data_IF_827678895599
#
_entry.id   IF_827678895599
#
_cell.length_a   1.000
_cell.length_b   1.000
_cell.length_c   1.000
_cell.angle_alpha   90.00
_cell.angle_beta   90.00
_cell.angle_gamma   90.00
#
_symmetry.space_group_name_H-M   'P 1'
#
loop_
_entity.id
_entity.type
_entity.pdbx_description
1 polymer ?
#
# COMPACT_ATOMS: atom_id res chain seq x y z
N UNK A 1 -2.65 18.67 4.16
CA UNK A 1 -3.16 19.52 3.20
C UNK A 1 -4.45 19.24 2.18
N UNK A 2 -5.17 20.02 3.67
CA UNK A 2 -7.01 19.45 3.83
C UNK A 2 -7.60 20.28 2.58
N UNK A 3 -6.87 21.65 2.55
CA UNK A 3 -8.19 22.79 1.98
C UNK A 3 -8.08 22.69 0.24
N UNK A 4 -7.38 22.09 -0.60
CA UNK A 4 -7.48 21.76 -2.24
C UNK A 4 -8.33 21.05 -3.07
N UNK A 5 -8.66 20.14 -2.18
CA UNK A 5 -9.38 19.72 -3.08
C UNK A 5 -10.79 19.65 -3.20
N UNK A 6 -11.76 20.25 -2.02
CA UNK A 6 -12.70 20.87 -1.74
C UNK A 6 -13.41 21.33 -3.16
N UNK A 7 -12.24 22.04 -3.94
CA UNK A 7 -12.95 22.87 -5.43
C UNK A 7 -13.43 22.02 -6.39
N UNK A 8 -13.01 20.56 -6.40
CA UNK A 8 -12.74 19.80 -7.71
C UNK A 8 -14.17 19.35 -7.64
N UNK A 9 -14.88 18.86 -6.30
CA UNK A 9 -16.04 18.48 -6.01
C UNK A 9 -16.89 19.44 -6.23
N UNK A 10 -17.23 20.81 -6.02
CA UNK A 10 -18.21 22.05 -6.10
C UNK A 10 -18.38 21.95 -7.86
N UNK A 11 -17.08 21.85 -8.87
CA UNK A 11 -17.11 22.18 -10.28
C UNK A 11 -18.04 20.92 -11.17
N UNK A 12 -18.01 19.75 -10.56
CA UNK A 12 -18.48 18.87 -11.70
C UNK A 12 -20.02 18.86 -10.87
N UNK A 13 -20.58 18.59 -9.78
CA UNK A 13 -21.90 18.71 -9.14
C UNK A 13 -22.08 20.67 -8.96
N UNK A 14 -21.54 21.53 -10.03
CA UNK A 14 -22.32 22.23 -10.10
C UNK A 14 -24.02 21.72 -9.93
N UNK A 15 -24.36 21.21 -8.93
CA UNK A 15 -25.50 22.57 -7.85
C UNK A 15 -26.14 23.39 -8.83
N UNK A 16 -26.60 23.13 -9.48
CA UNK A 16 -27.80 23.53 -9.48
C UNK A 16 -28.76 23.26 -7.85
N UNK A 17 -27.88 23.46 -7.29
CA UNK A 17 -28.46 22.78 -6.02
C UNK A 17 -29.80 23.99 -5.30
N UNK A 18 -30.88 23.78 -5.30
CA UNK A 18 -32.00 24.47 -4.38
C UNK A 18 -32.04 26.25 -4.87
N UNK A 19 -32.20 26.15 -5.60
CA UNK A 19 -33.21 27.34 -5.30
C UNK A 19 -34.88 27.14 -5.02
N UNK A 20 -34.26 27.47 -3.23
CA UNK A 20 -35.54 27.93 -2.44
C UNK A 20 -36.30 28.58 -3.53
N UNK A 21 -37.21 28.83 -4.56
CA UNK A 21 -38.40 29.52 -4.83
C UNK A 21 -39.41 28.69 -3.98
N UNK A 22 -39.76 29.65 -3.16
CA UNK A 22 -40.52 29.59 -1.70
C UNK A 22 -41.98 29.29 -3.01
N UNK A 23 -42.25 28.46 -3.22
CA UNK A 23 -43.66 28.07 -4.41
C UNK A 23 -44.46 28.12 -2.54
N UNK A 24 -45.50 29.42 -2.67
CA UNK A 24 -46.16 29.50 -1.50
C UNK A 24 -47.49 28.10 -1.26
N UNK A 25 -46.74 27.66 0.38
CA UNK A 25 -47.60 26.52 0.20
C UNK A 25 -49.32 26.95 0.21
N UNK A 26 -50.31 26.28 -0.41
CA UNK A 26 -51.33 26.77 0.05
C UNK A 26 -51.75 26.38 1.41
N UNK A 27 -52.85 27.44 1.74
CA UNK A 27 -53.54 27.73 3.40
C UNK A 27 -53.54 26.43 4.06
N UNK A 28 -54.08 25.15 3.41
CA UNK A 28 -54.10 24.23 3.56
C UNK A 28 -53.56 22.83 4.26
N UNK A 29 -52.31 23.39 3.89
CA UNK A 29 -51.56 21.93 3.40
C UNK A 29 -52.21 20.14 2.28
N UNK A 30 -53.34 20.27 2.10
CA UNK A 30 -53.69 18.75 1.58
C UNK A 30 -55.04 19.42 0.59
N UNK A 31 -55.14 19.86 -0.45
CA UNK A 31 -54.98 19.44 -2.04
C UNK A 31 -54.64 20.26 -2.95
N UNK A 32 -54.72 19.84 -4.09
CA UNK A 32 -55.59 18.27 -4.32
C UNK A 32 -55.87 18.70 -5.94
N UNK A 33 -55.68 20.09 -6.75
CA UNK A 33 -56.39 20.30 -7.74
C UNK A 33 -55.37 21.08 -9.03
N UNK A 34 -54.15 21.74 -8.43
CA UNK A 34 -53.40 22.37 -9.49
C UNK A 34 -51.94 22.07 -8.94
N UNK A 35 -51.27 21.44 -8.24
CA UNK A 35 -50.14 21.69 -7.26
C UNK A 35 -49.27 19.97 -7.12
N UNK A 36 -48.01 19.95 -7.64
CA UNK A 36 -46.85 19.26 -7.64
C UNK A 36 -46.96 18.49 -6.06
N UNK A 37 -47.31 17.18 -5.59
CA UNK A 37 -46.65 17.25 -4.13
C UNK A 37 -44.97 17.87 -4.07
N UNK A 38 -45.06 18.29 -3.13
CA UNK A 38 -43.41 18.85 -2.81
C UNK A 38 -42.39 18.00 -1.82
N UNK A 39 -43.73 16.78 -1.56
CA UNK A 39 -42.44 15.88 -1.05
C UNK A 39 -42.39 16.10 0.41
N UNK A 40 -41.62 14.25 1.07
CA UNK A 40 -41.28 14.71 2.41
C UNK A 40 -39.35 14.55 2.18
N UNK A 41 -39.20 15.26 3.18
CA UNK A 41 -37.79 15.36 3.55
C UNK A 41 -36.93 13.77 3.26
N UNK A 42 -37.43 12.94 3.32
CA UNK A 42 -37.36 11.26 3.64
C UNK A 42 -38.24 10.73 3.08
N UNK A 43 -38.09 9.84 1.88
CA UNK A 43 -38.94 8.69 1.38
C UNK A 43 -38.42 7.45 2.39
N UNK A 44 -39.44 7.10 2.99
CA UNK A 44 -38.63 5.68 4.30
C UNK A 44 -39.95 4.80 3.70
N UNK A 45 -39.31 3.24 3.37
CA UNK A 45 -40.08 1.96 2.73
C UNK A 45 -39.10 1.24 4.06
N UNK A 46 -40.43 0.51 4.98
CA UNK A 46 -39.66 0.01 6.09
C UNK A 46 -40.63 -0.97 6.39
N UNK A 47 -40.52 -2.67 7.10
CA UNK A 47 -41.39 -3.07 7.43
C UNK A 47 -42.35 -4.30 6.68
N UNK A 48 -43.21 -4.89 6.54
CA UNK A 48 -44.15 -5.83 5.74
C UNK A 48 -44.26 -5.21 4.61
N UNK A 49 -44.06 -4.10 4.06
CA UNK A 49 -44.22 -3.20 2.84
C UNK A 49 -44.36 -4.03 1.43
N UNK A 50 -45.30 -4.23 0.92
CA UNK A 50 -44.83 -5.19 -0.53
C UNK A 50 -45.13 -3.97 -1.59
N UNK A 51 -44.62 -4.50 -3.05
CA UNK A 51 -44.34 -3.83 -4.30
C UNK A 51 -45.58 -2.65 -4.39
N UNK A 52 -46.14 -3.20 -4.15
CA UNK A 52 -47.87 -2.16 -4.35
C UNK A 52 -48.17 -1.11 -3.59
N UNK A 53 -47.39 -1.53 -2.08
CA UNK A 53 -47.84 -0.58 -0.70
C UNK A 53 -46.48 0.53 -0.92
N UNK A 54 -45.30 -0.30 -1.51
CA UNK A 54 -44.01 1.03 -2.03
C UNK A 54 -44.73 1.79 -3.10
N UNK A 55 -44.82 1.48 -3.94
CA UNK A 55 -45.55 2.23 -5.17
C UNK A 55 -46.51 3.21 -4.52
N UNK A 56 -47.85 2.97 -3.69
CA UNK A 56 -48.07 4.09 -2.71
C UNK A 56 -47.70 5.24 -1.64
N UNK A 57 -46.76 4.48 -1.32
CA UNK A 57 -45.94 5.35 -0.16
C UNK A 57 -45.39 6.34 -1.19
N UNK A 58 -44.57 5.99 -2.44
CA UNK A 58 -44.35 6.89 -3.46
C UNK A 58 -44.72 7.96 -3.81
N UNK A 59 -46.19 7.35 -4.32
CA UNK A 59 -46.70 9.01 -4.97
C UNK A 59 -47.48 9.52 -3.60
N UNK A 60 -47.47 9.71 -2.37
CA UNK A 60 -47.78 9.85 -1.34
C UNK A 60 -46.73 10.68 -0.77
N UNK A 61 -45.44 10.15 -0.94
CA UNK A 61 -44.07 10.90 -0.14
C UNK A 61 -42.91 11.37 -0.71
N UNK A 62 -42.92 11.25 -2.22
CA UNK A 62 -41.93 11.65 -3.12
C UNK A 62 -42.28 12.85 -3.59
N UNK A 63 -41.26 13.72 -4.26
CA UNK A 63 -41.30 15.28 -4.33
C UNK A 63 -40.08 15.83 -4.20
N UNK A 64 -40.60 17.19 -4.85
CA UNK A 64 -38.93 18.10 -4.92
C UNK A 64 -37.84 17.81 -4.11
N UNK A 65 -38.91 18.36 -2.36
CA UNK A 65 -38.05 18.45 -1.46
C UNK A 65 -37.40 16.78 -0.67
N UNK A 66 -37.64 15.62 -1.37
CA UNK A 66 -37.23 14.17 -1.34
C UNK A 66 -35.84 14.11 -1.32
N UNK A 67 -34.80 14.53 -0.33
CA UNK A 67 -33.38 14.66 -0.15
C UNK A 67 -33.00 13.20 0.23
N UNK A 68 -33.86 12.35 1.27
CA UNK A 68 -33.20 11.05 1.28
C UNK A 68 -34.24 10.30 1.19
N UNK A 69 -33.45 8.76 0.81
CA UNK A 69 -34.44 7.70 0.63
C UNK A 69 -33.98 6.58 1.34
N UNK A 70 -34.59 5.89 2.32
CA UNK A 70 -34.29 4.90 3.12
C UNK A 70 -35.21 3.92 3.06
N UNK A 71 -34.67 2.48 2.44
CA UNK A 71 -35.50 1.50 2.37
C UNK A 71 -34.40 0.43 3.33
N UNK A 72 -35.20 0.37 4.37
CA UNK A 72 -35.06 -0.50 5.65
C UNK A 72 -35.45 -1.61 6.28
N UNK A 73 -35.08 -2.67 6.50
CA UNK A 73 -35.13 -3.43 7.23
C UNK A 73 -37.01 -4.34 6.45
N UNK A 74 -37.39 -4.04 5.17
CA UNK A 74 -38.99 -4.36 4.06
C UNK A 74 -38.46 -6.24 4.47
N UNK A 75 -39.75 -6.52 4.79
CA UNK A 75 -39.98 -8.23 4.29
C UNK A 75 -40.59 -8.42 3.42
N UNK A 76 -41.59 -8.05 2.66
CA UNK A 76 -42.19 -8.49 1.28
C UNK A 76 -41.99 -7.54 0.40
N UNK A 77 -40.90 -6.50 0.58
CA UNK A 77 -40.34 -5.51 -1.25
C UNK A 77 -39.54 -6.73 -1.56
N UNK A 78 -40.15 -6.54 -3.05
CA UNK A 78 -38.77 -7.64 -3.58
C UNK A 78 -38.31 -7.05 -4.82
N UNK A 79 -38.75 -5.81 -5.62
CA UNK A 79 -38.52 -4.74 -6.34
C UNK A 79 -38.49 -3.77 -6.35
N UNK A 80 -37.38 -2.55 -6.71
CA UNK A 80 -38.60 -1.23 -6.40
C UNK A 80 -37.28 -0.02 -7.62
N UNK A 81 -38.14 0.85 -8.35
CA UNK A 81 -37.60 1.06 -9.49
C UNK A 81 -37.82 3.10 -9.18
N UNK A 82 -37.15 4.10 -9.00
CA UNK A 82 -37.02 5.26 -8.78
C UNK A 82 -36.62 5.80 -10.12
N UNK A 83 -37.56 6.20 -11.20
CA UNK A 83 -37.30 6.86 -12.12
C UNK A 83 -37.20 8.12 -12.56
N UNK A 84 -37.60 9.00 -11.71
CA UNK A 84 -37.17 10.33 -11.38
C UNK A 84 -36.37 10.93 -10.74
N UNK A 85 -35.77 9.89 -10.15
CA UNK A 85 -34.29 10.54 -8.61
C UNK A 85 -33.28 10.84 -9.54
N UNK A 86 -32.87 12.21 -9.03
CA UNK A 86 -31.70 12.93 -10.58
C UNK A 86 -30.33 13.04 -9.17
N UNK A 87 -30.81 13.67 -7.99
CA UNK A 87 -29.71 13.90 -6.77
C UNK A 87 -30.12 13.87 -5.34
N UNK A 88 -29.35 13.29 -4.71
CA UNK A 88 -29.65 13.16 -3.16
C UNK A 88 -28.60 13.82 -2.13
N UNK A 89 -29.19 13.87 -1.07
CA UNK A 89 -28.14 13.75 -0.13
C UNK A 89 -27.54 12.25 0.70
N UNK A 90 -28.84 11.55 0.30
CA UNK A 90 -28.63 10.32 1.33
C UNK A 90 -29.38 8.66 0.62
N UNK A 91 -28.85 7.67 0.58
CA UNK A 91 -29.78 6.88 0.03
C UNK A 91 -29.03 5.23 0.89
N UNK A 92 -29.96 5.04 1.70
CA UNK A 92 -30.00 3.76 2.37
C UNK A 92 -30.54 2.59 2.01
N UNK A 93 -30.36 1.14 1.67
CA UNK A 93 -31.09 -0.06 1.29
C UNK A 93 -29.84 -0.74 2.29
N UNK A 94 -31.05 -1.03 3.12
CA UNK A 94 -30.42 -1.79 4.48
C UNK A 94 -31.64 -2.99 5.01
N UNK A 95 -30.70 -4.35 5.35
CA UNK A 95 -31.49 -5.56 5.62
C UNK A 95 -32.54 -5.79 5.03
N UNK A 96 -32.79 -5.45 4.18
CA UNK A 96 -34.42 -6.05 3.10
C UNK A 96 -33.77 -7.17 2.82
N UNK A 97 -35.02 -8.44 3.20
CA UNK A 97 -35.13 -9.68 3.27
C UNK A 97 -35.25 -9.90 1.96
N UNK A 98 -36.38 -9.64 1.05
CA UNK A 98 -36.51 -10.09 -0.09
C UNK A 98 -36.56 -9.08 -0.93
N UNK A 99 -35.55 -8.02 -0.86
CA UNK A 99 -35.45 -7.40 -2.38
C UNK A 99 -34.42 -7.66 -3.28
N UNK A 100 -34.88 -8.20 -4.39
CA UNK A 100 -34.06 -8.57 -5.07
C UNK A 100 -33.39 -7.99 -6.38
N UNK A 101 -33.82 -6.77 -6.84
CA UNK A 101 -33.63 -5.58 -7.80
C UNK A 101 -33.91 -4.47 -6.88
N UNK A 102 -32.98 -3.17 -7.27
CA UNK A 102 -33.31 -2.27 -7.05
C UNK A 102 -32.79 -1.21 -7.95
N UNK A 103 -33.69 -0.44 -9.45
CA UNK A 103 -33.03 0.56 -10.04
C UNK A 103 -33.37 2.06 -9.66
N UNK A 104 -32.45 3.10 -9.88
CA UNK A 104 -32.45 4.65 -9.83
C UNK A 104 -31.99 4.93 -11.20
N UNK A 105 -32.45 4.74 -12.26
CA UNK A 105 -31.90 5.00 -13.55
C UNK A 105 -31.75 6.14 -13.72
N UNK A 106 -32.00 7.27 -12.77
CA UNK A 106 -31.72 8.85 -13.20
C UNK A 106 -30.80 9.51 -12.00
N UNK A 107 -30.57 8.64 -10.71
CA UNK A 107 -29.59 9.68 -10.26
C UNK A 107 -28.05 9.62 -11.07
N UNK A 108 -27.77 10.88 -10.78
CA UNK A 108 -26.82 11.31 -11.32
C UNK A 108 -26.01 11.78 -9.86
N UNK A 109 -25.95 12.12 -8.37
CA UNK A 109 -25.56 12.56 -7.60
C UNK A 109 -25.88 12.28 -6.47
N UNK A 110 -25.16 12.11 -5.27
CA UNK A 110 -24.94 12.02 -3.73
C UNK A 110 -24.36 12.62 -3.04
N UNK A 111 -24.91 13.40 -1.92
CA UNK A 111 -23.76 14.33 -1.43
C UNK A 111 -23.77 14.14 -0.08
N UNK A 112 -23.93 12.64 0.63
CA UNK A 112 -23.40 12.05 1.94
C UNK A 112 -23.33 11.07 1.49
N UNK A 113 -24.16 9.78 1.61
CA UNK A 113 -24.00 8.80 1.72
C UNK A 113 -24.87 7.90 0.73
N UNK A 114 -24.21 6.75 0.18
CA UNK A 114 -25.02 5.18 -0.43
C UNK A 114 -24.51 4.58 0.67
N UNK A 115 -25.56 3.37 0.99
CA UNK A 115 -25.21 3.03 1.81
C UNK A 115 -26.05 1.48 1.79
N UNK A 116 -25.76 0.22 1.06
CA UNK A 116 -26.39 -1.06 0.55
C UNK A 116 -25.74 -2.31 1.30
N UNK A 117 -26.59 -2.35 2.37
CA UNK A 117 -25.77 -3.60 2.66
C UNK A 117 -26.83 -3.96 3.44
N UNK A 118 -26.26 -5.65 3.86
CA UNK A 118 -27.13 -6.64 4.21
C UNK A 118 -28.48 -6.50 4.04
N UNK A 119 -28.47 -6.88 2.39
CA UNK A 119 -29.81 -7.30 1.85
C UNK A 119 -29.62 -8.72 1.00
N UNK A 120 -29.97 -9.77 1.96
CA UNK A 120 -29.92 -11.40 1.45
C UNK A 120 -30.35 -11.71 0.39
N UNK A 121 -31.43 -10.98 -0.47
CA UNK A 121 -31.67 -11.65 -1.61
C UNK A 121 -31.63 -10.55 -2.64
N UNK A 122 -30.90 -9.48 -2.91
CA UNK A 122 -30.39 -8.82 -3.51
C UNK A 122 -29.37 -9.23 -4.09
N UNK A 123 -29.72 -8.83 -5.51
CA UNK A 123 -28.71 -9.33 -6.84
C UNK A 123 -28.13 -9.06 -7.68
N UNK A 124 -28.51 -7.44 -8.01
CA UNK A 124 -27.90 -6.23 -8.77
C UNK A 124 -28.28 -5.08 -8.02
N UNK A 125 -27.03 -4.03 -8.55
CA UNK A 125 -27.38 -2.76 -7.66
C UNK A 125 -26.72 -2.06 -9.29
N UNK A 126 -28.00 -1.39 -9.59
CA UNK A 126 -27.88 -0.37 -11.19
C UNK A 126 -27.89 1.01 -10.49
N UNK A 127 -27.15 1.99 -10.65
CA UNK A 127 -26.74 2.85 -10.26
C UNK A 127 -25.70 3.77 -11.50
N UNK A 128 -25.96 2.98 -12.61
CA UNK A 128 -25.00 3.68 -13.49
C UNK A 128 -24.68 5.00 -13.76
N UNK A 129 -25.60 5.69 -13.77
CA UNK A 129 -25.89 6.99 -14.11
C UNK A 129 -25.07 8.60 -13.08
N UNK A 130 -24.19 7.46 -11.97
CA UNK A 130 -23.74 8.01 -10.85
C UNK A 130 -22.20 8.94 -11.53
N UNK A 131 -22.31 10.27 -11.33
CA UNK A 131 -21.35 10.71 -11.55
C UNK A 131 -20.28 10.99 -10.41
N UNK A 132 -20.47 11.30 -9.54
CA UNK A 132 -20.18 11.47 -8.15
C UNK A 132 -20.86 11.27 -6.75
N UNK A 133 -19.97 10.86 -6.13
CA UNK A 133 -20.32 10.58 -4.44
C UNK A 133 -19.75 10.71 -3.47
N UNK A 134 -19.89 11.26 -2.14
CA UNK A 134 -19.23 11.37 -1.12
C UNK A 134 -18.85 10.25 -0.78
N UNK A 135 -19.46 9.63 -0.16
CA UNK A 135 -19.50 8.21 0.52
C UNK A 135 -20.15 6.80 -0.31
N UNK A 136 -19.84 5.68 -0.50
CA UNK A 136 -20.01 4.53 -1.01
C UNK A 136 -20.01 3.36 -0.13
N UNK A 137 -21.22 2.57 0.66
CA UNK A 137 -20.74 1.26 0.78
C UNK A 137 -21.52 0.60 0.79
N UNK A 138 -21.19 -0.47 -0.06
CA UNK A 138 -21.50 -2.25 -0.78
C UNK A 138 -21.17 -3.03 0.65
N UNK A 139 -21.73 -3.77 1.32
CA UNK A 139 -21.48 -4.95 2.43
C UNK A 139 -23.02 -6.23 2.23
N UNK A 140 -22.14 -7.17 2.37
CA UNK A 140 -22.67 -8.23 2.82
C UNK A 140 -24.02 -8.75 2.03
N UNK A 141 -24.50 -8.46 1.01
CA UNK A 141 -25.44 -8.79 0.39
C UNK A 141 -24.94 -9.90 -0.71
N UNK A 142 -24.79 -11.54 0.27
CA UNK A 142 -24.65 -12.91 -0.12
C UNK A 142 -24.77 -13.05 -1.61
N UNK A 143 -26.05 -12.42 -2.06
CA UNK A 143 -26.65 -12.94 -3.21
C UNK A 143 -26.25 -11.58 -4.41
N UNK A 144 -25.78 -10.73 -4.41
CA UNK A 144 -25.01 -9.15 -5.12
C UNK A 144 -24.48 -10.11 -6.08
N UNK A 145 -23.97 -10.01 -7.73
CA UNK A 145 -23.56 -10.68 -8.91
C UNK A 145 -22.96 -9.01 -9.58
N UNK A 146 -23.30 -8.17 -9.25
CA UNK A 146 -23.07 -7.12 -10.28
C UNK A 146 -23.15 -6.01 -9.31
N UNK A 147 -22.58 -4.85 -9.29
CA UNK A 147 -22.17 -2.99 -9.17
C UNK A 147 -22.45 -2.61 -10.45
N UNK A 148 -23.02 -1.85 -10.85
CA UNK A 148 -22.37 -0.60 -12.01
C UNK A 148 -22.76 0.57 -11.54
N UNK A 149 -21.38 1.46 -11.95
CA UNK A 149 -21.47 2.40 -11.64
C UNK A 149 -20.48 3.03 -12.98
N UNK A 150 -20.99 2.93 -13.61
CA UNK A 150 -19.94 3.25 -15.50
C UNK A 150 -19.78 4.90 -15.75
N UNK A 151 -20.59 5.41 -15.00
CA UNK A 151 -20.40 6.47 -15.19
C UNK A 151 -19.70 7.62 -13.72
N UNK A 152 -19.08 6.89 -12.99
CA UNK A 152 -18.81 7.26 -11.90
C UNK A 152 -17.27 7.95 -11.92
N UNK A 153 -17.19 9.63 -12.23
CA UNK A 153 -16.19 10.28 -12.50
C UNK A 153 -14.85 10.57 -10.91
N UNK A 154 -16.22 10.40 -9.89
CA UNK A 154 -15.45 10.72 -8.63
C UNK A 154 -15.85 10.70 -7.76
N UNK A 155 -15.07 10.01 -6.38
CA UNK A 155 -16.05 10.18 -4.98
C UNK A 155 -15.00 10.71 -4.30
N UNK A 156 -15.15 10.17 -3.13
CA UNK A 156 -14.34 10.57 -1.39
C UNK A 156 -14.16 9.23 -0.95
N UNK A 157 -14.79 8.35 -0.98
CA UNK A 157 -14.78 6.85 -0.22
C UNK A 157 -15.77 5.82 -0.79
N UNK A 158 -14.91 5.13 -1.40
CA UNK A 158 -15.81 3.62 -2.08
C UNK A 158 -15.28 2.41 -0.92
N UNK A 159 -16.23 1.58 -0.81
CA UNK A 159 -15.89 0.74 0.08
C UNK A 159 -16.73 -0.24 -0.10
N UNK A 160 -16.10 -1.69 -0.88
CA UNK A 160 -17.08 -2.71 -1.27
C UNK A 160 -16.56 -3.95 -0.96
N UNK A 161 -17.38 -4.67 0.15
CA UNK A 161 -16.29 -5.60 1.76
C UNK A 161 -17.73 -7.06 1.32
N UNK A 162 -17.45 -8.14 1.45
CA UNK A 162 -18.40 -9.09 2.28
C UNK A 162 -19.44 -9.58 1.05
N UNK A 163 -19.24 -9.00 0.20
CA UNK A 163 -20.27 -9.91 -1.26
C UNK A 163 -19.69 -10.87 -2.21
N UNK A 164 -19.50 -12.06 -1.62
CA UNK A 164 -18.70 -13.18 -2.03
C UNK A 164 -19.09 -13.64 -3.61
N UNK A 165 -20.19 -12.87 -3.86
CA UNK A 165 -20.97 -13.67 -5.32
C UNK A 165 -20.53 -12.48 -6.50
N UNK A 166 -20.15 -11.18 -5.89
CA UNK A 166 -19.71 -9.71 -7.02
C UNK A 166 -18.97 -10.31 -8.11
N UNK A 167 -19.05 -10.66 -9.46
CA UNK A 167 -17.96 -11.16 -10.25
C UNK A 167 -17.77 -10.22 -11.01
N UNK A 168 -18.39 -8.57 -11.16
CA UNK A 168 -17.93 -7.53 -11.73
C UNK A 168 -18.18 -6.21 -10.99
N UNK A 169 -16.95 -5.28 -11.07
CA UNK A 169 -17.69 -3.84 -10.45
C UNK A 169 -16.71 -3.08 -11.83
N UNK A 170 -18.57 -2.62 -11.97
CA UNK A 170 -17.92 -1.49 -13.30
C UNK A 170 -17.79 -0.29 -12.49
N UNK A 171 -16.64 0.65 -12.89
CA UNK A 171 -15.78 1.93 -12.79
C UNK A 171 -15.11 2.24 -13.29
N UNK A 172 -15.37 2.50 -15.03
CA UNK A 172 -14.36 2.18 -16.27
C UNK A 172 -14.65 3.97 -16.57
N UNK A 173 -15.07 4.96 -15.84
CA UNK A 173 -14.68 6.10 -15.80
C UNK A 173 -14.31 7.06 -14.77
N UNK A 174 -13.87 5.95 -13.55
CA UNK A 174 -13.59 6.69 -12.57
C UNK A 174 -12.20 6.96 -12.33
N UNK A 175 -11.68 8.52 -12.04
CA UNK A 175 -10.84 9.12 -12.19
C UNK A 175 -9.82 9.25 -11.09
N UNK A 176 -10.97 9.73 -10.01
CA UNK A 176 -10.24 10.20 -8.76
C UNK A 176 -11.09 9.58 -7.51
N UNK A 177 -9.89 9.12 -6.56
CA UNK A 177 -10.63 8.82 -5.10
C UNK A 177 -10.23 10.08 -4.19
N UNK A 178 -10.76 10.35 -3.36
CA UNK A 178 -10.29 11.48 -2.49
C UNK A 178 -9.27 11.17 -1.33
N UNK A 179 -9.98 10.20 -1.08
CA UNK A 179 -9.71 8.92 0.36
C UNK A 179 -9.21 7.51 0.27
N UNK A 180 -10.68 7.08 0.42
CA UNK A 180 -9.50 5.45 0.05
C UNK A 180 -10.68 4.93 -0.67
N UNK A 181 -10.38 3.79 -1.53
CA UNK A 181 -10.81 2.43 -2.21
C UNK A 181 -10.58 1.17 -1.69
N UNK A 182 -11.52 0.61 -1.42
CA UNK A 182 -11.47 -0.61 -0.41
C UNK A 182 -12.55 -1.64 -1.46
N UNK A 183 -11.60 -2.72 -1.38
CA UNK A 183 -12.70 -3.85 -1.66
C UNK A 183 -12.12 -5.32 -1.28
N UNK A 184 -12.93 -5.70 -0.64
CA UNK A 184 -12.34 -6.76 0.83
C UNK A 184 -13.25 -7.90 0.16
N UNK A 185 -12.77 -9.19 0.51
CA UNK A 185 -13.35 -10.45 0.17
C UNK A 185 -14.71 -10.55 -0.30
N UNK A 186 -14.53 -10.06 -1.71
CA UNK A 186 -14.93 -10.60 -2.68
C UNK A 186 -14.90 -12.28 -3.84
N UNK A 187 -14.95 -12.92 -3.11
CA UNK A 187 -14.96 -14.23 -3.59
C UNK A 187 -14.28 -14.86 -5.12
N UNK A 188 -15.55 -14.35 -5.66
CA UNK A 188 -15.94 -14.47 -6.86
C UNK A 188 -15.42 -13.57 -8.62
N UNK A 189 -14.93 -12.38 -7.78
CA UNK A 189 -14.55 -11.42 -8.53
C UNK A 189 -12.90 -11.79 -8.99
N UNK A 190 -13.17 -11.78 -10.42
CA UNK A 190 -11.72 -12.61 -11.21
C UNK A 190 -11.29 -11.48 -11.93
N UNK A 191 -10.95 -10.20 -12.13
CA UNK A 191 -10.62 -8.85 -12.91
C UNK A 191 -11.36 -7.70 -12.14
N UNK A 192 -10.24 -6.99 -12.03
CA UNK A 192 -10.85 -5.26 -11.75
C UNK A 192 -9.85 -4.43 -12.46
N UNK A 193 -10.93 -3.55 -13.31
CA UNK A 193 -10.31 -2.67 -14.13
C UNK A 193 -10.37 -0.91 -13.11
N UNK A 194 -9.64 -0.18 -13.11
CA UNK A 194 -9.66 0.68 -12.62
C UNK A 194 -7.90 1.66 -13.45
N UNK A 195 -8.28 1.41 -14.78
CA UNK A 195 -7.36 2.49 -15.57
C UNK A 195 -7.33 3.45 -16.17
N UNK A 196 -8.51 4.27 -15.67
CA UNK A 196 -8.67 5.59 -15.87
C UNK A 196 -8.64 6.70 -14.25
N UNK A 197 -8.01 5.63 -13.31
CA UNK A 197 -7.99 5.95 -11.88
C UNK A 197 -6.77 6.75 -12.45
N UNK A 198 -6.56 8.60 -11.91
CA UNK A 198 -5.33 9.10 -11.70
C UNK A 198 -4.98 9.12 -10.62
N UNK A 199 -5.45 9.19 -9.57
CA UNK A 199 -5.16 9.82 -8.37
C UNK A 199 -5.96 9.30 -7.24
N UNK A 200 -5.38 9.00 -5.60
CA UNK A 200 -6.08 8.11 -5.02
C UNK A 200 -5.28 8.38 -3.47
N UNK A 201 -5.93 8.37 -2.84
CA UNK A 201 -5.07 8.39 -0.76
C UNK A 201 -4.81 7.04 -0.59
N UNK A 202 -5.88 6.37 -0.88
CA UNK A 202 -5.77 4.96 -0.22
C UNK A 202 -6.47 3.83 -1.31
N UNK A 203 -5.63 2.90 -1.86
CA UNK A 203 -5.72 1.73 -2.32
C UNK A 203 -5.87 0.75 -1.79
N UNK A 204 -7.09 -0.25 -1.27
CA UNK A 204 -6.71 -1.53 -0.51
C UNK A 204 -8.01 -2.48 -0.83
N UNK A 205 -6.81 -3.74 -1.89
CA UNK A 205 -7.74 -4.76 -2.30
C UNK A 205 -7.33 -5.69 -1.35
N UNK A 206 -7.84 -6.44 -1.13
CA UNK A 206 -7.67 -7.60 -0.20
C UNK A 206 -8.18 -8.62 -0.06
N UNK A 207 -8.11 -10.24 0.35
CA UNK A 207 -8.91 -11.10 0.27
C UNK A 207 -9.93 -11.58 -1.04
N UNK A 208 -9.51 -11.25 -2.30
CA UNK A 208 -10.15 -11.29 -3.60
C UNK A 208 -9.61 -12.84 -3.83
N UNK A 209 -10.30 -14.14 -3.51
CA UNK A 209 -9.40 -15.25 -3.78
C UNK A 209 -9.40 -15.69 -4.99
N UNK A 210 -10.24 -15.16 -6.11
CA UNK A 210 -10.53 -15.77 -7.49
C UNK A 210 -9.64 -14.43 -8.49
N UNK A 211 -9.55 -13.20 -7.61
CA UNK A 211 -8.79 -12.07 -8.39
C UNK A 211 -7.35 -12.48 -9.18
N UNK A 212 -7.09 -12.51 -10.06
CA UNK A 212 -5.98 -12.49 -11.48
C UNK A 212 -5.77 -11.21 -11.67
N UNK A 213 -5.95 -10.31 -12.06
CA UNK A 213 -5.53 -9.09 -11.89
C UNK A 213 -5.81 -7.60 -11.79
N UNK A 214 -5.71 -6.53 -11.53
CA UNK A 214 -5.52 -5.23 -10.96
C UNK A 214 -5.77 -4.66 -12.02
N UNK A 215 -6.19 -3.54 -12.84
CA UNK A 215 -5.76 -2.85 -13.68
C UNK A 215 -5.28 -1.04 -13.06
N UNK A 216 -4.80 -0.51 -13.31
CA UNK A 216 -4.39 0.73 -12.59
C UNK A 216 -3.33 1.87 -13.78
N UNK A 217 -3.59 1.83 -15.26
CA UNK A 217 -2.91 1.97 -16.24
C UNK A 217 -2.77 3.52 -15.74
N UNK A 218 -3.30 4.30 -15.57
CA UNK A 218 -2.97 5.70 -15.45
C UNK A 218 -2.93 6.36 -13.80
N UNK A 219 -2.76 5.69 -12.86
CA UNK A 219 -2.54 5.69 -11.77
C UNK A 219 -1.26 6.48 -11.44
N UNK A 220 -1.06 7.77 -11.36
CA UNK A 220 -0.03 8.50 -11.31
C UNK A 220 0.43 8.82 -9.72
N UNK A 221 -0.65 9.06 -9.01
CA UNK A 221 -0.46 9.00 -7.49
C UNK A 221 -1.19 8.22 -6.75
N UNK A 222 -0.49 7.98 -5.79
CA UNK A 222 -1.13 6.86 -4.35
C UNK A 222 -0.61 6.90 -3.51
N UNK A 223 -1.13 7.57 -2.38
CA UNK A 223 -0.47 7.71 -1.00
C UNK A 223 -0.43 6.44 0.06
N UNK A 224 -1.06 5.47 -0.35
CA UNK A 224 -1.03 4.37 0.72
C UNK A 224 -1.71 2.99 -0.71
N UNK A 225 -0.60 2.09 -0.65
CA UNK A 225 -1.23 1.03 -1.62
C UNK A 225 -1.14 -0.60 -0.59
N UNK A 226 -2.34 -1.43 -0.61
CA UNK A 226 -2.49 -2.65 0.29
C UNK A 226 -2.71 -3.24 -1.19
N UNK A 227 -2.19 -4.41 -1.34
CA UNK A 227 -2.50 -5.41 -2.26
C UNK A 227 -1.82 -7.06 -1.65
N UNK A 228 -3.54 -7.71 -1.66
CA UNK A 228 -3.36 -9.30 -1.38
C UNK A 228 -4.51 -10.16 -1.27
N UNK A 229 -4.07 -10.45 -2.40
CA UNK A 229 -4.87 -11.57 -3.16
C UNK A 229 -4.22 -12.74 -3.67
N UNK A 230 -4.66 -13.91 -2.93
CA UNK A 230 -3.75 -15.37 -3.39
C UNK A 230 -4.33 -15.77 -5.13
N UNK A 231 -4.87 -14.92 -5.80
CA UNK A 231 -4.76 -15.08 -7.04
C UNK A 231 -3.72 -14.60 -8.08
N UNK A 232 -3.69 -13.24 -7.24
CA UNK A 232 -2.61 -12.19 -8.29
C UNK A 232 -1.99 -12.57 -9.09
N UNK A 233 -1.69 -12.31 -9.97
CA UNK A 233 -0.67 -12.76 -11.04
C UNK A 233 0.53 -12.31 -11.37
N UNK A 234 0.26 -10.76 -11.56
CA UNK A 234 1.07 -9.59 -12.06
C UNK A 234 0.56 -8.64 -11.16
N UNK A 235 0.85 -7.06 -10.78
CA UNK A 235 0.68 -5.87 -10.24
C UNK A 235 1.57 -4.99 -11.20
N UNK A 236 0.88 -3.73 -12.33
CA UNK A 236 1.50 -2.80 -13.10
C UNK A 236 0.82 -1.62 -12.74
N UNK A 237 1.57 -0.91 -12.85
CA UNK A 237 1.41 0.99 -12.40
C UNK A 237 2.50 1.84 -12.71
N UNK A 238 2.49 1.68 -14.41
CA UNK A 238 3.34 2.51 -15.39
C UNK A 238 3.72 3.77 -15.09
N UNK A 239 2.25 4.36 -14.62
CA UNK A 239 2.39 5.86 -14.92
C UNK A 239 2.63 6.42 -13.47
N UNK A 240 2.79 5.04 -12.05
CA UNK A 240 3.00 5.53 -10.58
C UNK A 240 4.12 6.33 -10.38
N UNK A 241 4.24 7.78 -10.18
CA UNK A 241 5.69 8.29 -9.80
C UNK A 241 5.64 8.50 -8.34
N UNK A 242 4.35 8.81 -7.62
CA UNK A 242 4.74 9.22 -5.72
C UNK A 242 3.74 8.09 -5.35
N UNK A 243 4.50 7.35 -3.72
CA UNK A 243 3.08 7.23 -2.72
C UNK A 243 3.69 8.22 -1.49
N UNK A 244 3.05 8.95 -1.35
CA UNK A 244 3.90 9.44 0.39
C UNK A 244 3.66 8.27 1.36
N UNK A 245 3.06 7.43 1.66
CA UNK A 245 2.91 6.29 2.58
C UNK A 245 3.55 4.47 2.01
N UNK A 246 3.06 4.19 2.54
CA UNK A 246 3.37 2.72 1.90
C UNK A 246 2.80 1.88 0.93
N UNK A 247 3.72 1.50 -0.47
CA UNK A 247 3.44 0.61 -0.87
C UNK A 247 3.85 -0.98 -0.32
N UNK A 248 2.73 -1.71 0.16
CA UNK A 248 2.35 -2.89 0.60
C UNK A 248 1.95 -4.22 -0.17
N UNK A 249 2.49 -5.20 -0.53
CA UNK A 249 2.19 -6.14 -1.34
C UNK A 249 2.35 -7.39 -0.12
N UNK A 250 1.45 -8.22 0.61
CA UNK A 250 1.26 -8.98 1.42
C UNK A 250 0.02 -10.16 1.24
N UNK A 251 1.11 -11.39 1.13
CA UNK A 251 0.22 -13.13 1.25
C UNK A 251 -0.87 -13.03 -0.42
N UNK A 252 0.28 -12.13 -1.63
CA UNK A 252 -0.52 -13.02 -3.10
C UNK A 252 0.65 -13.99 -3.59
N UNK A 253 -0.03 -15.21 -3.17
CA UNK A 253 0.98 -16.69 -3.50
C UNK A 253 1.24 -16.89 -4.86
N UNK A 254 0.21 -16.05 -5.95
CA UNK A 254 0.26 -16.18 -6.82
C UNK A 254 1.77 -15.51 -7.90
N UNK A 255 1.56 -14.15 -7.19
CA UNK A 255 2.32 -13.07 -7.59
C UNK A 255 4.02 -13.54 -7.85
N UNK A 256 3.93 -12.73 -9.45
CA UNK A 256 5.18 -13.25 -10.04
C UNK A 256 5.86 -12.07 -10.29
N UNK A 257 5.36 -10.78 -10.41
CA UNK A 257 6.01 -9.66 -10.54
C UNK A 257 5.64 -8.63 -10.19
N UNK A 258 5.83 -7.44 -9.71
CA UNK A 258 5.69 -5.75 -9.76
C UNK A 258 6.46 -5.06 -10.59
N UNK A 259 5.59 -4.05 -11.10
CA UNK A 259 6.37 -3.40 -12.02
C UNK A 259 5.37 -1.97 -11.62
N UNK A 260 6.59 -1.01 -10.98
CA UNK A 260 6.73 0.23 -10.67
C UNK A 260 7.33 1.35 -11.43
N UNK A 261 7.36 1.60 -12.75
CA UNK A 261 8.88 2.36 -13.66
C UNK A 261 9.08 3.04 -13.19
N UNK A 262 8.49 4.03 -13.11
CA UNK A 262 8.22 5.47 -12.80
C UNK A 262 8.49 5.81 -11.49
N UNK A 263 8.30 5.16 -10.07
CA UNK A 263 8.19 5.67 -8.78
C UNK A 263 9.35 6.33 -8.45
N UNK A 264 9.20 7.07 -8.40
CA UNK A 264 10.60 7.96 -7.59
C UNK A 264 10.55 8.19 -6.32
N UNK A 265 9.47 8.23 -5.52
CA UNK A 265 9.60 8.49 -4.36
C UNK A 265 8.85 7.75 -3.64
N UNK A 266 9.10 6.67 -2.13
CA UNK A 266 7.86 6.46 -1.34
C UNK A 266 8.12 6.69 0.29
N UNK A 267 7.16 6.42 1.00
CA UNK A 267 7.41 6.49 1.83
C UNK A 267 8.01 5.04 2.84
N UNK A 268 7.37 4.00 2.55
CA UNK A 268 7.48 2.57 3.09
C UNK A 268 7.15 1.45 1.61
N UNK A 269 8.20 0.25 1.40
CA UNK A 269 7.61 -0.65 0.82
C UNK A 269 7.96 -1.67 1.26
N UNK A 270 6.85 -2.66 1.70
CA UNK A 270 6.67 -3.56 1.84
C UNK A 270 6.29 -5.25 0.99
N UNK A 271 6.98 -5.92 0.76
CA UNK A 271 6.86 -7.64 0.24
C UNK A 271 6.51 -8.20 1.08
N UNK A 272 5.83 -8.80 1.07
CA UNK A 272 5.74 -9.93 2.62
C UNK A 272 4.82 -11.16 1.62
N UNK A 273 5.13 -12.42 1.71
CA UNK A 273 4.88 -13.93 1.71
C UNK A 273 3.97 -13.60 -0.03
N UNK A 274 4.82 -13.52 -0.43
CA UNK A 274 4.94 -13.52 -2.26
C UNK A 274 5.98 -14.85 -2.76
N UNK A 275 5.35 -15.90 -2.65
CA UNK A 275 6.08 -16.60 -2.62
C UNK A 275 7.02 -17.32 -4.10
N UNK A 276 6.17 -16.83 -4.70
CA UNK A 276 6.58 -16.96 -6.23
C UNK A 276 7.01 -15.62 -6.65
N UNK A 277 7.22 -14.37 -6.13
CA UNK A 277 7.53 -13.07 -6.46
C UNK A 277 9.09 -13.82 -7.04
N UNK A 278 9.26 -13.36 -8.26
CA UNK A 278 10.32 -13.17 -8.50
C UNK A 278 11.11 -11.50 -9.68
N UNK A 279 10.37 -10.91 -9.64
CA UNK A 279 10.68 -9.73 -10.41
C UNK A 279 9.82 -8.51 -9.78
N UNK A 280 10.63 -7.46 -9.30
CA UNK A 280 10.35 -6.30 -8.67
C UNK A 280 11.10 -5.04 -9.45
N UNK A 281 10.51 -4.38 -9.71
CA UNK A 281 10.94 -3.00 -10.63
C UNK A 281 10.72 -1.71 -10.30
N UNK A 282 11.89 -1.20 -9.46
CA UNK A 282 11.37 -0.30 -9.29
C UNK A 282 12.78 1.07 -9.00
N UNK A 283 13.52 0.73 -10.36
CA UNK A 283 14.61 1.07 -10.86
C UNK A 283 14.99 2.54 -10.96
N UNK A 284 13.41 3.57 -11.13
CA UNK A 284 13.34 4.83 -10.78
C UNK A 284 13.77 5.55 -9.37
N UNK A 285 13.42 4.28 -8.37
CA UNK A 285 13.62 5.12 -6.96
C UNK A 285 14.18 5.72 -6.06
N UNK A 286 14.49 6.88 -5.89
CA UNK A 286 15.59 7.84 -5.40
C UNK A 286 15.12 8.21 -3.86
N UNK A 287 14.11 8.09 -3.20
CA UNK A 287 14.12 8.70 -2.14
C UNK A 287 12.76 7.37 -1.35
N UNK A 288 13.54 7.14 -0.20
CA UNK A 288 12.68 6.51 0.90
C UNK A 288 12.90 7.34 2.06
N UNK A 289 11.71 6.87 2.87
CA UNK A 289 11.22 7.84 4.14
C UNK A 289 11.44 7.32 5.29
N UNK A 290 11.14 5.65 5.23
CA UNK A 290 10.46 5.01 6.42
C UNK A 290 11.33 3.71 6.73
N UNK A 291 11.46 2.87 5.72
CA UNK A 291 11.38 1.68 5.34
C UNK A 291 11.36 0.77 3.43
N UNK A 292 12.58 0.19 4.44
CA UNK A 292 12.61 -1.18 2.99
C UNK A 292 12.35 -2.50 3.53
N UNK A 293 10.96 -3.72 4.22
CA UNK A 293 10.90 -4.21 4.26
C UNK A 293 10.52 -5.99 2.87
N UNK A 294 11.31 -6.48 3.19
CA UNK A 294 11.30 -7.86 2.09
C UNK A 294 11.46 -9.17 3.24
N UNK A 295 10.44 -10.32 3.01
CA UNK A 295 10.11 -11.02 4.13
C UNK A 295 9.42 -11.98 3.70
N UNK A 296 10.12 -13.15 3.07
CA UNK A 296 9.01 -14.53 2.84
C UNK A 296 8.68 -14.47 1.43
N UNK A 297 9.55 -13.81 0.51
CA UNK A 297 9.19 -13.89 -1.25
C UNK A 297 10.59 -14.89 -1.73
N UNK A 298 10.01 -16.10 -1.48
CA UNK A 298 11.48 -17.35 -1.43
C UNK A 298 11.40 -17.55 -3.03
N UNK A 299 10.68 -16.68 -4.12
CA UNK A 299 11.28 -17.13 -5.55
C UNK A 299 12.42 -15.50 -5.98
N UNK A 300 12.16 -14.44 -5.02
CA UNK A 300 13.43 -13.39 -5.12
C UNK A 300 14.73 -13.53 -5.38
N UNK A 301 15.22 -13.59 -6.17
CA UNK A 301 16.18 -13.55 -6.64
C UNK A 301 17.47 -12.57 -6.42
N UNK A 302 16.94 -11.11 -7.06
CA UNK A 302 18.22 -10.15 -7.00
C UNK A 302 17.18 -9.06 -6.33
N UNK A 303 17.95 -8.13 -5.68
CA UNK A 303 17.23 -6.76 -4.95
C UNK A 303 18.14 -5.61 -5.17
N UNK A 304 17.81 -4.28 -5.80
CA UNK A 304 18.78 -3.48 -6.49
C UNK A 304 18.37 -1.76 -6.54
N UNK A 305 19.05 -1.10 -5.24
CA UNK A 305 17.85 0.47 -5.58
C UNK A 305 18.95 1.33 -6.23
N UNK A 306 18.98 1.49 -7.61
CA UNK A 306 20.49 2.06 -8.21
C UNK A 306 20.20 3.69 -7.84
N UNK A 307 18.93 4.26 -7.80
CA UNK A 307 19.29 5.17 -7.72
C UNK A 307 18.68 6.12 -6.13
N UNK A 308 18.73 5.54 -5.40
CA UNK A 308 18.90 5.60 -3.80
C UNK A 308 19.97 6.02 -3.09
N UNK A 309 20.59 7.87 -3.04
CA UNK A 309 21.34 8.47 -3.14
C UNK A 309 21.68 8.84 -1.41
N UNK A 310 21.00 8.57 -0.53
CA UNK A 310 20.85 8.84 0.74
C UNK A 310 19.55 8.21 1.51
N UNK A 311 20.01 8.20 3.23
CA UNK A 311 18.69 7.34 3.57
C UNK A 311 18.81 8.12 5.24
N UNK A 312 17.53 8.87 5.25
CA UNK A 312 17.80 9.38 7.12
C UNK A 312 16.16 8.82 7.53
N UNK A 313 16.61 8.14 8.39
CA UNK A 313 15.62 7.83 9.07
C UNK A 313 14.83 6.44 8.90
N UNK A 314 15.66 5.55 7.37
CA UNK A 314 15.23 4.42 7.12
C UNK A 314 15.67 3.22 7.71
N UNK A 315 14.63 2.52 7.96
CA UNK A 315 14.90 1.11 8.58
C UNK A 315 14.51 0.40 7.59
N UNK A 316 15.95 -0.74 7.31
CA UNK A 316 16.22 -2.04 5.95
C UNK A 316 16.24 -3.33 6.83
N UNK A 317 14.84 -4.31 6.78
CA UNK A 317 14.55 -5.53 6.97
C UNK A 317 14.53 -6.50 6.03
N UNK A 318 15.43 -7.15 5.67
CA UNK A 318 15.60 -8.44 4.50
C UNK A 318 15.29 -9.54 5.12
N UNK A 319 14.45 -10.63 5.11
CA UNK A 319 14.93 -11.59 5.89
C UNK A 319 13.91 -12.85 5.12
N UNK A 320 14.12 -14.15 4.86
CA UNK A 320 13.34 -15.58 4.50
C UNK A 320 13.12 -15.33 3.05
N UNK A 321 14.25 -14.55 2.73
CA UNK A 321 14.00 -14.53 0.62
C UNK A 321 15.24 -15.97 0.11
N UNK A 322 14.65 -16.97 0.02
CA UNK A 322 15.74 -18.20 0.16
C UNK A 322 16.63 -18.14 -0.86
N UNK A 323 15.88 -17.60 -1.94
CA UNK A 323 16.34 -17.36 -3.20
C UNK A 323 17.20 -16.28 -3.77
N UNK A 324 17.46 -15.23 -2.87
CA UNK A 324 17.93 -14.34 -2.95
C UNK A 324 19.61 -14.29 -3.31
N UNK A 325 20.29 -13.97 -4.02
CA UNK A 325 21.60 -14.11 -4.42
C UNK A 325 22.24 -12.87 -3.93
N UNK A 326 21.84 -11.94 -4.23
CA UNK A 326 22.68 -10.01 -4.16
C UNK A 326 21.26 -8.97 -3.94
N UNK A 327 21.95 -8.28 -2.67
CA UNK A 327 21.32 -6.79 -2.69
C UNK A 327 22.42 -6.06 -2.98
N UNK A 328 21.67 -5.15 -3.74
CA UNK A 328 22.78 -3.96 -3.88
C UNK A 328 21.82 -2.48 -4.05
N UNK A 329 23.05 -1.32 -3.57
CA UNK A 329 22.80 0.06 -3.89
C UNK A 329 23.71 0.39 -3.88
N UNK A 330 23.68 0.84 -5.41
CA UNK A 330 25.45 1.14 -5.78
C UNK A 330 25.63 2.43 -5.84
N UNK A 331 24.11 3.53 -5.45
CA UNK A 331 24.37 4.70 -5.78
C UNK A 331 24.49 5.51 -3.85
N UNK A 332 24.25 4.71 -3.40
CA UNK A 332 23.77 5.34 -1.71
C UNK A 332 25.35 5.25 -0.95
N UNK A 333 25.14 6.83 -0.54
CA UNK A 333 26.50 7.69 0.04
C UNK A 333 26.29 7.49 1.28
N UNK A 334 25.12 8.16 1.91
CA UNK A 334 24.91 7.93 3.44
C UNK A 334 23.44 7.35 3.55
N UNK A 335 23.74 6.81 4.89
CA UNK A 335 22.74 6.74 5.87
C UNK A 335 22.86 7.27 7.69
N UNK A 336 21.90 8.07 7.58
CA UNK A 336 21.77 9.07 8.36
C UNK A 336 20.66 9.07 9.16
N UNK A 337 21.15 8.86 10.71
CA UNK A 337 20.07 8.86 11.99
C UNK A 337 20.17 10.70 12.42
N UNK A 338 18.70 10.75 12.80
CA UNK A 338 18.34 12.12 13.41
C UNK A 338 18.04 12.53 14.60
N UNK A 339 16.57 11.50 14.61
CA UNK A 339 15.88 11.64 15.55
C UNK A 339 14.82 10.50 15.92
N UNK A 340 15.15 9.25 15.35
CA UNK A 340 14.34 7.87 15.21
C UNK A 340 15.64 6.61 15.10
N UNK A 341 15.56 5.89 15.54
CA UNK A 341 16.38 4.50 15.58
C UNK A 341 16.39 3.84 14.37
N UNK A 342 17.74 3.64 13.45
CA UNK A 342 18.49 3.35 12.02
C UNK A 342 18.45 1.65 12.38
N UNK A 343 17.73 0.83 11.88
CA UNK A 343 17.97 -0.50 12.01
C UNK A 343 18.49 -0.76 10.66
N UNK A 344 19.17 -1.95 9.96
CA UNK A 344 19.53 -2.38 9.13
C UNK A 344 19.91 -3.85 9.48
N UNK A 345 18.85 -4.90 9.25
CA UNK A 345 19.06 -6.20 9.31
C UNK A 345 18.53 -6.86 8.33
N UNK A 346 19.72 -7.72 7.68
CA UNK A 346 19.77 -8.93 6.84
C UNK A 346 20.13 -10.36 7.16
N UNK A 347 18.92 -10.73 7.04
CA UNK A 347 19.09 -12.42 8.47
C UNK A 347 18.37 -13.26 7.38
N UNK A 348 19.01 -14.47 7.50
CA UNK A 348 18.09 -15.94 6.90
C UNK A 348 17.63 -15.79 5.09
N UNK A 349 18.84 -15.26 4.74
CA UNK A 349 18.58 -14.98 3.51
C UNK A 349 19.72 -16.67 2.42
N UNK A 350 19.25 -17.73 2.76
CA UNK A 350 20.33 -18.87 2.42
C UNK A 350 21.18 -18.72 1.19
N UNK A 351 20.79 -18.10 0.23
CA UNK A 351 21.29 -18.20 -1.07
C UNK A 351 22.44 -16.87 -0.86
N UNK A 352 22.03 -15.72 -0.41
CA UNK A 352 22.71 -14.72 -0.46
C UNK A 352 24.23 -14.58 -0.68
N UNK A 353 24.99 -14.07 -1.79
CA UNK A 353 25.98 -14.89 -1.61
C UNK A 353 26.65 -13.00 -1.44
N UNK A 354 26.31 -12.24 -2.22
CA UNK A 354 26.84 -10.46 -2.04
C UNK A 354 25.92 -9.49 -2.17
N UNK A 355 26.51 -8.76 -0.91
CA UNK A 355 25.86 -7.79 -0.68
C UNK A 355 26.45 -6.08 -0.72
N UNK A 356 26.32 -5.04 -1.88
CA UNK A 356 27.14 -4.49 -2.08
C UNK A 356 26.38 -2.84 -2.58
N UNK A 357 27.50 -2.34 -1.05
CA UNK A 357 27.23 -0.93 -0.46
C UNK A 357 28.68 0.06 -1.32
N UNK A 358 28.93 -0.33 -2.50
CA UNK A 358 30.30 0.28 -2.75
C UNK A 358 30.38 1.78 -2.92
N UNK A 359 29.36 2.78 -2.67
CA UNK A 359 29.43 3.89 -2.86
C UNK A 359 29.08 4.58 -1.49
N UNK A 360 28.90 3.83 -0.37
CA UNK A 360 28.45 4.08 0.97
C UNK A 360 29.73 4.49 1.91
N UNK A 361 29.63 5.93 2.37
CA UNK A 361 30.60 6.86 2.40
C UNK A 361 30.71 6.79 4.40
N UNK A 362 29.55 6.56 4.79
CA UNK A 362 29.09 6.94 5.86
C UNK A 362 28.10 6.27 6.37
N UNK A 363 27.79 5.86 7.73
CA UNK A 363 26.55 5.49 8.41
C UNK A 363 26.24 5.75 9.66
N UNK A 364 25.22 6.53 10.27
CA UNK A 364 24.87 6.66 11.60
C UNK A 364 23.49 5.49 11.78
N UNK A 365 23.73 4.58 12.43
CA UNK A 365 22.52 3.47 12.17
C UNK A 365 23.08 3.03 13.92
N UNK A 366 21.54 2.21 14.84
CA UNK A 366 21.68 1.71 16.26
C UNK A 366 22.15 0.32 15.69
N UNK A 367 21.80 -0.21 14.31
CA UNK A 367 22.16 -1.58 14.13
C UNK A 367 22.81 -1.59 12.84
N UNK A 368 23.88 -2.15 12.09
CA UNK A 368 23.84 -2.72 10.71
C UNK A 368 24.25 -4.30 10.83
N UNK A 369 23.21 -5.09 10.98
CA UNK A 369 23.34 -6.63 10.58
C UNK A 369 23.46 -7.34 9.35
N UNK A 370 24.32 -8.35 8.94
CA UNK A 370 24.11 -9.29 7.97
C UNK A 370 24.75 -10.50 8.62
N UNK A 371 23.43 -11.38 8.36
CA UNK A 371 23.52 -12.63 8.95
C UNK A 371 23.28 -13.58 7.43
N UNK A 372 23.98 -14.58 6.59
CA UNK A 372 23.56 -14.87 5.73
C UNK A 372 24.53 -16.14 5.37
N UNK A 373 24.13 -17.47 5.34
CA UNK A 373 25.12 -18.29 5.43
C UNK A 373 25.93 -18.53 4.01
N UNK A 374 25.67 -18.16 3.16
CA UNK A 374 26.27 -18.70 1.57
C UNK A 374 26.89 -17.01 1.18
N UNK A 375 27.19 -15.90 2.34
CA UNK A 375 27.75 -14.55 1.95
C UNK A 375 29.39 -14.90 1.78
N UNK A 376 29.67 -14.56 0.34
CA UNK A 376 31.09 -14.85 0.29
C UNK A 376 31.71 -13.38 0.10
N UNK A 377 30.87 -12.02 -0.81
CA UNK A 377 31.59 -10.40 -0.73
C UNK A 377 30.14 -9.78 -0.18
N UNK A 378 31.30 -8.69 0.65
CA UNK A 378 30.50 -8.09 1.08
C UNK A 378 31.47 -6.22 0.70
N UNK A 379 30.90 -5.41 0.40
CA UNK A 379 31.70 -4.49 -0.94
C UNK A 379 30.94 -3.19 0.13
N UNK A 380 31.96 -2.63 0.67
CA UNK A 380 31.78 -1.70 1.85
C UNK A 380 33.19 -0.67 1.26
N UNK A 381 33.68 -0.71 -0.06
CA UNK A 381 34.83 0.27 -0.82
C UNK A 381 34.99 1.93 -0.25
N UNK A 382 33.69 2.23 -0.27
CA UNK A 382 33.98 3.89 -0.03
C UNK A 382 33.50 3.98 1.64
N UNK A 383 33.48 2.85 2.71
CA UNK A 383 33.51 2.91 3.80
C UNK A 383 33.84 3.79 4.56
N UNK A 384 34.05 4.71 4.90
CA UNK A 384 34.98 6.01 5.73
C UNK A 384 34.53 5.90 7.36
N UNK A 385 33.31 6.05 7.71
CA UNK A 385 32.78 6.07 9.09
C UNK A 385 31.61 5.69 9.36
N UNK A 386 31.49 4.54 10.02
CA UNK A 386 30.43 4.20 10.83
C UNK A 386 29.67 4.05 12.84
N UNK A 387 28.42 3.69 12.76
CA UNK A 387 28.50 3.60 14.12
C UNK A 387 29.04 1.73 14.26
N UNK A 388 27.83 1.21 14.53
CA UNK A 388 27.98 -0.61 14.39
C UNK A 388 27.97 -1.22 13.13
N UNK A 389 29.23 -1.89 12.76
CA UNK A 389 28.73 -3.00 11.02
C UNK A 389 28.89 -4.29 12.11
N UNK A 390 27.78 -5.31 11.99
CA UNK A 390 28.40 -6.63 11.98
C UNK A 390 27.93 -7.39 10.83
N UNK A 391 28.79 -8.26 10.51
CA UNK A 391 28.68 -9.62 9.22
C UNK A 391 28.81 -10.57 10.44
N UNK A 392 28.18 -11.81 9.67
CA UNK A 392 27.97 -13.16 9.59
C UNK A 392 27.80 -13.71 8.27
N UNK A 393 28.76 -14.32 8.51
CA UNK A 393 28.50 -15.80 7.50
C UNK A 393 28.71 -17.60 7.82
N UNK A 394 28.48 -18.41 7.65
CA UNK A 394 29.07 -19.38 8.07
C UNK A 394 29.78 -20.02 6.53
N UNK A 395 29.94 -19.28 5.28
CA UNK A 395 30.76 -19.10 4.50
C UNK A 395 32.43 -18.85 5.37
N UNK A 396 33.86 -18.34 4.40
CA UNK A 396 34.87 -17.70 4.75
C UNK A 396 34.47 -16.34 3.45
N UNK A 397 34.02 -15.34 4.59
CA UNK A 397 34.04 -14.28 3.31
C UNK A 397 35.71 -14.07 2.65
N UNK A 398 35.87 -14.16 1.36
CA UNK A 398 36.39 -14.30 0.27
C UNK A 398 37.06 -12.76 0.22
N UNK A 399 36.27 -11.95 -0.10
CA UNK A 399 36.12 -10.43 -0.51
C UNK A 399 35.94 -9.51 0.37
N UNK A 400 36.28 -9.38 1.44
CA UNK A 400 35.59 -7.55 2.38
C UNK A 400 36.20 -7.05 1.74
N UNK A 401 35.64 -6.01 1.05
CA UNK A 401 36.26 -4.46 0.50
C UNK A 401 35.62 -3.62 1.84
N UNK A 402 36.97 -3.60 2.54
CA UNK A 402 36.39 -2.56 4.07
C UNK A 402 37.84 -1.12 3.65
N UNK A 403 38.21 -0.88 2.52
CA UNK A 403 39.32 -0.56 2.46
C UNK A 403 39.91 1.15 2.76
N UNK A 404 39.01 1.82 3.09
CA UNK A 404 38.48 3.52 3.46
C UNK A 404 38.91 3.95 4.99
N UNK A 405 37.68 2.91 5.88
CA UNK A 405 37.74 3.18 6.90
C UNK A 405 39.05 4.36 7.64
N UNK A 406 38.47 5.40 8.31
CA UNK A 406 38.84 5.93 9.19
C UNK A 406 38.51 6.31 10.77
N UNK A 407 37.50 5.92 10.96
CA UNK A 407 36.43 5.48 12.18
C UNK A 407 34.97 5.22 12.45
N UNK A 408 34.83 4.55 13.30
CA UNK A 408 33.58 3.46 13.61
C UNK A 408 33.59 3.05 15.58
N UNK A 409 32.28 2.83 15.81
CA UNK A 409 31.91 2.39 17.12
C UNK A 409 32.51 0.78 17.89
N UNK A 410 32.03 0.54 16.73
CA UNK A 410 32.02 -1.46 16.47
C UNK A 410 32.28 -1.98 15.41
N UNK A 411 32.99 -2.77 15.02
CA UNK A 411 33.33 -3.45 14.11
C UNK A 411 33.12 -5.19 14.11
N UNK A 412 32.09 -5.95 13.83
CA UNK A 412 31.91 -7.66 13.84
C UNK A 412 32.41 -8.06 12.72
N UNK A 413 33.11 -8.84 12.22
CA UNK A 413 33.27 -10.09 11.56
C UNK A 413 33.00 -11.53 11.80
N UNK A 414 32.39 -12.04 11.74
CA UNK A 414 32.32 -13.33 12.56
C UNK A 414 32.87 -14.57 11.08
N UNK A 415 33.21 -14.53 10.07
CA UNK A 415 34.11 -15.35 9.33
C UNK A 415 34.93 -14.48 8.44
N UNK A 416 36.05 -13.79 8.25
CA UNK A 416 37.11 -13.50 8.25
C UNK A 416 38.29 -14.52 7.31
N UNK A 417 38.33 -14.50 5.71
CA UNK A 417 40.16 -14.73 5.74
C UNK A 417 40.91 -14.40 6.00
N UNK A 418 42.19 -15.34 6.45
CA UNK A 418 43.53 -14.66 6.85
C UNK A 418 44.14 -13.12 6.23
N UNK A 419 43.88 -13.53 4.43
CA UNK A 419 44.45 -12.10 4.06
C UNK A 419 43.64 -11.24 3.87
N UNK A 420 42.16 -10.84 4.55
CA UNK A 420 41.49 -10.10 4.34
C UNK A 420 41.74 -9.30 5.83
N UNK A 421 41.95 -9.93 7.25
CA UNK A 421 42.27 -10.16 8.14
C UNK A 421 43.32 -9.21 8.34
N UNK A 422 44.72 -9.65 7.55
CA UNK A 422 45.66 -8.98 7.60
C UNK A 422 45.59 -7.27 6.82
N UNK A 423 45.12 -7.63 5.65
CA UNK A 423 44.52 -5.91 5.41
C UNK A 423 43.54 -5.45 6.02
N UNK A 424 42.92 -5.30 6.70
CA UNK A 424 41.78 -4.86 7.73
C UNK A 424 42.67 -4.46 8.84
N UNK A 425 43.41 -5.05 9.19
CA UNK A 425 44.37 -4.79 10.86
C UNK A 425 45.36 -3.94 10.52
N UNK A 426 45.94 -4.14 9.49
CA UNK A 426 47.04 -3.61 8.89
C UNK A 426 46.82 -1.45 8.38
N UNK A 427 45.29 -2.13 7.60
CA UNK A 427 44.82 -0.67 6.85
C UNK A 427 44.43 0.29 9.06
N UNK A 428 43.73 -0.43 9.88
CA UNK A 428 43.54 0.19 11.07
C UNK A 428 44.36 0.90 11.60
N UNK A 429 45.67 0.30 11.68
CA UNK A 429 46.57 0.55 12.34
C UNK A 429 47.41 2.20 11.76
N UNK A 430 47.23 2.07 10.54
CA UNK A 430 48.13 3.55 9.77
C UNK A 430 47.24 4.43 9.47
N UNK A 431 45.76 4.15 9.81
CA UNK A 431 45.00 5.53 10.72
C UNK A 431 45.53 6.92 11.28
N UNK A 432 45.65 7.78 11.07
CA UNK A 432 46.30 8.70 11.48
C UNK A 432 45.21 9.91 12.14
N UNK A 433 44.76 10.80 13.22
CA UNK A 433 45.68 9.80 14.81
C UNK A 433 45.33 8.72 14.45
N UNK A 434 46.09 7.77 15.24
CA UNK A 434 45.36 6.40 15.58
C UNK A 434 44.21 6.48 16.83
N UNK A 435 43.49 5.44 16.18
CA UNK A 435 41.85 5.31 16.38
C UNK A 435 41.65 4.27 18.24
N UNK A 436 41.04 4.98 18.74
CA UNK A 436 41.03 4.91 20.01
C UNK A 436 39.37 4.89 20.71
N UNK A 437 39.66 3.87 21.86
CA UNK A 437 37.99 3.25 22.35
C UNK A 437 37.42 2.28 21.39
N UNK A 438 38.27 1.79 20.34
CA UNK A 438 36.99 1.32 19.31
C UNK A 438 36.84 -0.56 19.59
N UNK A 439 36.05 -1.36 19.14
CA UNK A 439 35.70 -2.22 19.40
C UNK A 439 35.85 -3.53 18.00
N UNK A 440 36.82 -3.89 17.82
CA UNK A 440 37.00 -4.92 16.66
C UNK A 440 36.86 -6.36 16.85
N UNK A 441 36.03 -7.35 16.77
CA UNK A 441 35.76 -8.47 17.05
C UNK A 441 36.41 -9.41 15.60
N UNK A 442 37.30 -10.01 15.20
CA UNK A 442 37.20 -10.76 14.14
C UNK A 442 37.34 -12.23 14.64
N UNK A 443 37.09 -12.96 13.45
CA UNK A 443 37.13 -14.40 13.85
C UNK A 443 37.27 -15.29 12.73
N UNK A 444 38.58 -15.78 12.41
CA UNK A 444 39.12 -16.29 11.56
C UNK A 444 40.45 -16.73 12.01
N UNK A 445 41.13 -17.43 11.41
CA UNK A 445 43.05 -17.30 11.77
C UNK A 445 43.79 -16.52 10.84
N UNK A 446 44.56 -16.28 12.38
CA UNK A 446 45.20 -14.47 12.40
C UNK A 446 46.73 -15.02 11.91
N UNK A 447 47.14 -14.36 11.20
CA UNK A 447 48.54 -14.43 10.78
C UNK A 447 49.29 -13.67 11.94
N UNK A 448 50.73 -14.21 11.79
CA UNK A 448 51.63 -13.53 12.91
C UNK A 448 51.39 -11.96 12.93
N UNK A 449 51.43 -11.55 11.54
CA UNK A 449 51.41 -10.25 11.06
C UNK A 449 49.85 -9.68 11.91
N UNK A 450 48.63 -10.08 11.78
CA UNK A 450 46.94 -9.97 12.35
C UNK A 450 47.45 -9.92 13.81
N UNK A 451 48.57 -10.33 14.23
CA UNK A 451 48.35 -10.65 15.85
C UNK A 451 49.19 -9.53 16.38
N UNK A 452 50.41 -8.70 15.68
CA UNK A 452 50.85 -7.76 15.59
C UNK A 452 50.49 -6.79 15.40
N UNK A 453 50.11 -6.47 14.44
CA UNK A 453 48.66 -5.47 14.14
C UNK A 453 47.29 -5.12 15.08
N UNK A 454 47.10 -6.13 15.68
CA UNK A 454 46.16 -6.06 16.48
C UNK A 454 46.45 -5.55 17.97
N UNK A 455 47.67 -6.57 18.32
CA UNK A 455 48.03 -5.89 19.53
C UNK A 455 48.46 -3.93 19.47
N UNK A 456 48.94 -3.74 18.02
CA UNK A 456 49.48 -2.27 18.26
C UNK A 456 48.14 -1.32 18.44
N UNK A 457 46.78 -1.77 17.53
CA UNK A 457 45.76 -1.34 18.21
C UNK A 457 45.12 -1.80 19.57
N UNK A 458 45.69 -2.73 20.11
CA UNK A 458 44.97 -2.98 21.91
C UNK A 458 45.84 -1.65 22.44
N UNK A 459 47.33 -1.41 22.37
CA UNK A 459 47.96 -0.32 23.08
C UNK A 459 47.66 1.24 22.74
N UNK A 460 46.99 1.13 21.66
CA UNK A 460 46.10 2.61 21.69
C UNK A 460 44.94 2.59 21.98
N UNK A 461 44.50 1.99 22.88
CA UNK A 461 43.19 1.73 23.95
C UNK A 461 42.00 1.39 23.28
N UNK A 462 41.89 0.27 21.85
CA UNK A 462 40.62 -0.25 21.63
C UNK A 462 40.52 -1.94 22.06
N UNK A 463 39.07 -2.15 22.09
CA UNK A 463 38.99 -3.73 22.42
C UNK A 463 39.07 -4.33 20.91
N UNK A 464 40.46 -5.27 21.07
CA UNK A 464 40.40 -5.97 19.81
C UNK A 464 40.29 -7.55 20.23
N UNK A 465 39.21 -8.48 19.67
CA UNK A 465 39.42 -9.76 20.06
C UNK A 465 39.27 -10.17 18.61
N UNK A 466 40.49 -11.52 18.10
CA UNK A 466 40.21 -12.51 16.96
C UNK A 466 40.14 -14.03 17.99
N UNK A 467 39.02 -14.59 17.88
CA UNK A 467 38.89 -16.03 17.47
C UNK A 467 38.94 -17.19 16.45
N UNK A 468 38.60 -18.30 17.01
CA UNK A 468 39.10 -18.99 15.80
C UNK A 468 37.85 -19.49 15.26
N UNK A 469 37.81 -19.46 13.94
CA UNK A 469 36.53 -20.32 13.46
C UNK A 469 36.05 -20.90 14.02
N UNK A 470 34.21 -21.36 13.84
CA UNK A 470 33.65 -21.93 14.10
C UNK A 470 33.79 -23.45 14.04
#
# INVERSE_FOLDING_TARGET
MKYRFLRIFLTIVAITAFSCSDGEDGEDGMDGVNGLNSGQEFLVISGDVTDEEAVEIIEETYGKNTSSILIINTTNLTTLVLPEIETLVRLEIKNNQNLQNLEIPSLKGVTDEVNISNNAALTSVNIENLIGLEELTVENNILLTSVNMSKLTVAEDINIEQNPLIQNIELPSLKIVNDRLIIEKIESLSTLNLNNLETIDRLSIEDNEQLTSINVQNLTVANNIRIGNVGLESFEAPELIESENDIAFGSNSNLTTVLLPKLTTVGEIRFTRNELLSTINISELASIRERISLSDNTNLETVSFPNVSSMTNVNIRINDNNSLTSISFPSLVSITKENRSVIIIIEDNDMLTSVDFSNLESFDANSFSIDADALDTVNFDSLTTFSILRVVSSSTLSATKLSSIQDFDQLSLETISTADMDLLLAQLVRITPAITGKNVRLRGAASAQALTDAQTLRDNGNLVTISNPR
#
